data_IF_158216759936
#
_entry.id   IF_158216759936
#
_cell.length_a   1.000
_cell.length_b   1.000
_cell.length_c   1.000
_cell.angle_alpha   90.00
_cell.angle_beta   90.00
_cell.angle_gamma   90.00
#
_symmetry.space_group_name_H-M   'P 1'
#
loop_
_entity.id
_entity.type
_entity.pdbx_description
1 polymer ?
#
# COMPACT_ATOMS: atom_id res chain seq x y z
N UNK A 1 -69.24 -50.59 -0.05
CA UNK A 1 -69.89 -49.24 0.83
C UNK A 1 -69.15 -48.45 -0.24
N UNK A 2 -69.81 -47.97 -1.48
CA UNK A 2 -68.85 -47.39 -2.66
C UNK A 2 -69.80 -46.08 -2.83
N UNK A 3 -68.91 -44.86 -2.88
CA UNK A 3 -69.42 -43.60 -3.37
C UNK A 3 -68.49 -42.94 -3.01
N UNK A 4 -67.93 -42.11 -4.18
CA UNK A 4 -67.59 -41.17 -4.56
C UNK A 4 -67.26 -39.86 -3.97
N UNK A 5 -66.71 -38.81 -5.01
CA UNK A 5 -66.46 -38.41 -6.23
C UNK A 5 -65.05 -37.36 -6.12
N UNK A 6 -64.91 -36.75 -7.16
CA UNK A 6 -64.81 -35.47 -7.72
C UNK A 6 -62.62 -35.65 -8.34
N UNK A 7 -62.53 -35.48 -9.09
CA UNK A 7 -62.03 -34.13 -10.00
C UNK A 7 -61.87 -33.23 -9.31
N UNK A 8 -60.59 -32.63 -9.26
CA UNK A 8 -60.23 -31.82 -10.60
C UNK A 8 -58.74 -31.16 -10.64
N UNK A 9 -58.66 -31.34 -11.97
CA UNK A 9 -57.16 -30.77 -12.84
C UNK A 9 -57.38 -29.25 -11.82
N UNK A 10 -55.79 -28.83 -12.33
CA UNK A 10 -55.03 -27.89 -11.56
C UNK A 10 -55.39 -26.34 -11.96
N UNK A 11 -54.96 -25.55 -10.94
CA UNK A 11 -54.26 -24.43 -11.63
C UNK A 11 -53.55 -24.08 -11.35
N UNK A 12 -52.44 -23.41 -11.92
CA UNK A 12 -51.18 -22.75 -11.76
C UNK A 12 -51.86 -21.20 -12.09
N UNK A 13 -51.09 -20.13 -11.18
CA UNK A 13 -50.79 -19.35 -10.93
C UNK A 13 -50.16 -18.39 -9.98
N UNK A 14 -48.65 -18.28 -10.51
CA UNK A 14 -48.25 -16.92 -9.81
C UNK A 14 -47.62 -16.93 -8.30
N UNK A 15 -46.11 -16.39 -8.19
CA UNK A 15 -45.61 -15.53 -7.50
C UNK A 15 -45.61 -15.75 -5.67
N UNK A 16 -44.72 -15.83 -4.74
CA UNK A 16 -43.33 -15.38 -5.17
C UNK A 16 -43.01 -15.61 -3.17
N UNK A 17 -41.46 -16.17 -3.75
CA UNK A 17 -40.31 -15.44 -2.50
C UNK A 17 -40.92 -16.41 -1.23
N UNK A 18 -39.59 -17.04 -0.70
CA UNK A 18 -39.35 -17.15 0.87
C UNK A 18 -39.04 -18.67 1.42
N UNK A 19 -37.69 -18.90 1.34
CA UNK A 19 -36.95 -19.30 2.74
C UNK A 19 -37.58 -21.06 2.66
N UNK A 20 -36.39 -21.59 1.70
CA UNK A 20 -35.94 -23.19 1.99
C UNK A 20 -35.45 -22.88 3.30
N UNK A 21 -35.67 -23.11 4.45
CA UNK A 21 -34.81 -23.01 6.12
C UNK A 21 -34.76 -24.54 5.90
N UNK A 22 -33.06 -24.92 5.35
CA UNK A 22 -32.98 -26.41 5.36
C UNK A 22 -32.24 -26.66 6.91
N UNK A 23 -32.57 -27.64 7.63
CA UNK A 23 -32.16 -27.69 9.14
C UNK A 23 -30.71 -27.59 9.35
N UNK A 24 -30.21 -26.68 10.41
CA UNK A 24 -28.98 -26.60 11.19
C UNK A 24 -28.54 -28.20 10.66
N UNK A 25 -27.30 -28.65 9.97
CA UNK A 25 -26.76 -29.57 10.15
C UNK A 25 -25.83 -29.29 11.30
N UNK A 26 -26.15 -30.04 11.89
CA UNK A 26 -25.08 -30.24 12.82
C UNK A 26 -23.59 -30.22 12.97
N UNK A 27 -23.12 -28.84 13.42
CA UNK A 27 -22.20 -28.26 12.37
C UNK A 27 -20.93 -29.15 13.45
N UNK A 28 -20.15 -30.25 12.70
CA UNK A 28 -19.25 -30.97 13.02
C UNK A 28 -18.42 -29.69 14.01
N UNK A 29 -17.87 -30.14 15.04
CA UNK A 29 -16.84 -28.94 15.57
C UNK A 29 -15.75 -28.47 15.15
N UNK A 30 -15.20 -29.51 14.35
CA UNK A 30 -14.03 -29.28 13.40
C UNK A 30 -14.30 -27.79 12.27
N UNK A 31 -15.65 -28.25 11.74
CA UNK A 31 -16.05 -27.22 11.03
C UNK A 31 -16.28 -25.78 11.13
N UNK A 32 -17.07 -25.65 12.43
CA UNK A 32 -17.38 -24.64 13.12
C UNK A 32 -16.10 -23.38 13.60
N UNK A 33 -14.79 -24.47 14.18
CA UNK A 33 -14.01 -23.82 14.00
C UNK A 33 -12.89 -23.30 12.55
N UNK A 34 -13.03 -24.26 11.89
CA UNK A 34 -12.14 -23.74 11.13
C UNK A 34 -12.81 -22.48 10.11
N UNK A 35 -14.39 -22.71 9.99
CA UNK A 35 -15.15 -21.70 9.20
C UNK A 35 -14.68 -20.05 10.07
N UNK A 36 -14.57 -20.34 11.55
CA UNK A 36 -14.35 -19.41 12.28
C UNK A 36 -12.95 -18.44 12.22
N UNK A 37 -12.09 -19.17 12.63
CA UNK A 37 -10.72 -18.90 12.06
C UNK A 37 -10.85 -18.70 10.29
N UNK A 38 -11.45 -19.27 9.49
CA UNK A 38 -11.56 -18.36 7.81
C UNK A 38 -11.80 -16.98 8.17
N UNK A 39 -12.93 -17.16 8.67
CA UNK A 39 -13.98 -15.21 8.63
C UNK A 39 -12.95 -14.23 9.42
N UNK A 40 -12.11 -14.60 10.92
CA UNK A 40 -11.27 -13.88 11.17
C UNK A 40 -9.81 -13.55 10.09
N UNK A 41 -9.37 -14.47 9.68
CA UNK A 41 -8.49 -14.02 8.71
C UNK A 41 -8.71 -13.41 7.46
N UNK A 42 -9.98 -13.55 6.86
CA UNK A 42 -10.65 -12.55 6.23
C UNK A 42 -11.03 -11.36 6.93
N UNK A 43 -11.51 -11.11 7.46
CA UNK A 43 -11.62 -10.00 8.44
C UNK A 43 -10.30 -8.98 8.47
N UNK A 44 -9.21 -9.49 9.19
CA UNK A 44 -8.02 -8.83 9.52
C UNK A 44 -7.08 -8.37 7.95
N UNK A 45 -7.36 -9.54 6.99
CA UNK A 45 -6.77 -9.45 5.86
C UNK A 45 -7.23 -7.75 5.21
N UNK A 46 -8.97 -8.12 5.12
CA UNK A 46 -9.69 -6.39 4.89
C UNK A 46 -8.61 -5.44 5.26
N UNK A 47 -9.15 -5.31 6.44
CA UNK A 47 -8.01 -4.28 7.30
C UNK A 47 -6.57 -3.85 7.56
N UNK A 48 -6.12 -5.21 6.68
CA UNK A 48 -4.59 -4.68 6.15
C UNK A 48 -3.69 -5.52 7.19
N UNK A 49 -4.58 -5.95 8.25
CA UNK A 49 -3.09 -7.12 8.89
C UNK A 49 -2.83 -7.75 8.68
N UNK A 50 -2.80 -7.86 7.74
CA UNK A 50 -1.59 -9.53 6.77
C UNK A 50 -1.22 -10.41 7.44
N UNK A 51 -0.57 -10.11 8.81
CA UNK A 51 0.20 -11.10 9.32
C UNK A 51 -0.97 -11.51 10.14
N UNK A 52 -1.63 -11.05 10.56
CA UNK A 52 -2.59 -11.55 11.99
C UNK A 52 -3.57 -12.43 10.90
N UNK A 53 -3.81 -12.09 9.71
CA UNK A 53 -4.65 -12.45 8.87
C UNK A 53 -4.10 -14.09 8.25
N UNK A 54 -2.56 -13.90 8.37
CA UNK A 54 -2.02 -15.72 7.86
C UNK A 54 -2.03 -16.48 8.95
N UNK A 55 -1.58 -16.09 10.50
CA UNK A 55 -1.87 -16.42 11.19
C UNK A 55 -3.45 -17.57 11.64
N UNK A 56 -4.47 -16.89 11.31
CA UNK A 56 -5.90 -17.71 11.60
C UNK A 56 -5.68 -18.41 10.22
N UNK A 57 -5.16 -18.19 9.21
CA UNK A 57 -5.42 -19.26 8.15
C UNK A 57 -4.52 -20.42 8.41
N UNK A 58 -3.18 -20.07 9.26
CA UNK A 58 -2.61 -21.53 9.15
C UNK A 58 -3.11 -21.98 10.53
N UNK A 59 -3.83 -21.45 11.35
CA UNK A 59 -4.75 -21.70 12.37
C UNK A 59 -6.25 -22.87 12.09
N UNK A 60 -6.55 -22.37 10.77
CA UNK A 60 -7.66 -22.79 10.25
C UNK A 60 -7.51 -24.44 9.18
N UNK A 61 -5.44 -24.19 8.72
CA UNK A 61 -4.89 -25.37 8.04
C UNK A 61 -4.85 -26.37 9.38
N UNK A 62 -4.30 -26.12 10.85
CA UNK A 62 -4.06 -27.01 11.80
C UNK A 62 -5.26 -27.56 12.47
N UNK A 63 -6.60 -27.10 12.05
CA UNK A 63 -8.25 -27.89 12.31
C UNK A 63 -8.50 -28.58 10.66
N UNK A 64 -8.00 -28.07 9.71
CA UNK A 64 -8.23 -28.85 8.46
C UNK A 64 -7.31 -28.95 7.17
N UNK A 65 -6.05 -30.05 7.46
CA UNK A 65 -5.03 -30.30 7.13
C UNK A 65 -4.86 -30.38 5.20
N UNK A 66 -4.75 -29.63 4.16
CA UNK A 66 -5.14 -30.15 2.83
C UNK A 66 -6.30 -29.27 2.82
N UNK A 67 -6.96 -28.19 3.30
CA UNK A 67 -7.48 -27.18 3.02
C UNK A 67 -7.21 -26.74 1.70
N UNK A 68 -8.09 -26.68 0.43
CA UNK A 68 -7.00 -25.41 -0.64
C UNK A 68 -7.77 -24.37 -0.61
N UNK A 69 -8.60 -23.46 0.17
CA UNK A 69 -9.17 -22.52 0.42
C UNK A 69 -8.24 -21.67 1.65
N UNK A 70 -7.67 -22.37 2.75
CA UNK A 70 -7.10 -21.56 3.95
C UNK A 70 -5.48 -21.81 3.58
N UNK A 71 -5.20 -22.30 2.59
CA UNK A 71 -4.10 -22.59 1.94
C UNK A 71 -3.74 -21.55 1.23
N UNK A 72 -4.41 -21.11 -0.12
CA UNK A 72 -4.82 -20.57 -0.91
C UNK A 72 -4.62 -18.93 -0.17
N UNK A 73 -5.34 -18.49 0.86
CA UNK A 73 -5.43 -17.32 1.59
C UNK A 73 -4.78 -16.96 2.31
N UNK A 74 -3.57 -18.21 3.12
CA UNK A 74 -2.83 -17.92 3.93
C UNK A 74 -1.29 -17.37 2.77
N UNK A 75 -1.24 -17.90 1.72
CA UNK A 75 -0.59 -17.54 0.62
C UNK A 75 -0.77 -16.53 0.03
N UNK A 76 -2.05 -16.15 0.14
CA UNK A 76 -2.27 -14.45 -0.57
C UNK A 76 -1.83 -13.42 0.39
N UNK A 77 -1.39 -13.82 1.87
CA UNK A 77 -1.10 -13.07 3.36
C UNK A 77 0.28 -12.62 3.24
N UNK A 78 1.09 -14.01 2.79
CA UNK A 78 2.56 -14.11 2.56
C UNK A 78 2.48 -13.21 1.45
N UNK A 79 2.11 -13.38 -0.08
CA UNK A 79 2.28 -12.33 -0.73
C UNK A 79 2.25 -10.50 -0.31
N UNK A 80 0.92 -10.41 0.07
CA UNK A 80 0.99 -8.90 0.40
C UNK A 80 1.84 -8.73 1.62
N UNK A 81 2.32 -9.42 2.36
CA UNK A 81 3.50 -8.92 3.97
C UNK A 81 4.67 -8.68 2.94
N UNK A 82 5.21 -9.90 1.75
CA UNK A 82 6.22 -9.23 1.01
C UNK A 82 5.71 -7.82 0.05
N UNK A 83 5.11 -7.58 0.05
CA UNK A 83 4.69 -6.97 -1.02
C UNK A 83 4.98 -5.27 -0.32
N UNK A 84 3.93 -5.46 1.09
CA UNK A 84 4.25 -4.20 2.28
C UNK A 84 5.43 -4.11 2.55
N UNK A 85 6.45 -4.84 2.68
CA UNK A 85 7.56 -5.13 3.20
C UNK A 85 8.46 -4.52 2.15
N UNK A 86 8.43 -4.71 0.81
CA UNK A 86 9.33 -4.07 -0.45
C UNK A 86 8.37 -2.52 -0.60
N UNK A 87 7.32 -2.71 -0.75
CA UNK A 87 6.92 -1.38 -0.55
C UNK A 87 7.83 -0.15 0.41
N UNK A 88 7.46 -0.70 1.57
CA UNK A 88 8.33 0.04 3.21
C UNK A 88 10.25 -0.03 2.69
N UNK A 89 10.64 -0.84 2.17
CA UNK A 89 11.83 -0.91 1.65
C UNK A 89 12.09 0.32 0.72
N UNK A 90 11.75 -0.03 -0.42
CA UNK A 90 11.47 1.30 -1.27
C UNK A 90 11.50 2.25 -0.90
N UNK A 91 10.10 2.69 0.04
CA UNK A 91 10.37 4.29 0.57
C UNK A 91 11.59 4.53 1.58
N UNK A 92 12.07 3.27 2.46
CA UNK A 92 12.99 3.68 3.29
C UNK A 92 14.56 4.22 2.17
N UNK A 93 14.54 3.31 1.16
CA UNK A 93 15.88 3.33 0.97
C UNK A 93 15.38 5.07 -0.36
N UNK A 94 14.39 5.02 -0.81
CA UNK A 94 14.25 6.88 -1.40
C UNK A 94 14.16 7.42 0.09
N UNK A 95 14.03 7.54 1.37
CA UNK A 95 14.39 8.44 2.40
C UNK A 95 15.82 8.13 2.61
N UNK A 96 16.43 7.47 2.30
CA UNK A 96 18.14 7.25 2.57
C UNK A 96 19.15 7.96 1.64
N UNK A 97 18.57 8.01 0.23
CA UNK A 97 18.81 8.73 -0.63
C UNK A 97 18.54 10.04 -0.36
N UNK A 98 17.81 10.56 -0.18
CA UNK A 98 17.33 11.86 0.63
C UNK A 98 17.95 12.89 1.90
N UNK A 99 18.43 11.15 2.82
CA UNK A 99 18.96 11.61 4.22
C UNK A 99 20.43 11.49 4.18
N UNK A 100 21.19 10.32 3.19
CA UNK A 100 22.93 10.73 2.77
C UNK A 100 22.86 11.99 1.94
N UNK A 101 21.83 12.93 1.93
CA UNK A 101 22.09 14.65 1.83
C UNK A 101 22.11 14.93 3.09
N UNK A 102 22.91 15.47 3.86
CA UNK A 102 23.76 15.78 4.33
C UNK A 102 23.08 15.85 5.98
N UNK A 103 24.56 15.90 6.79
CA UNK A 103 24.34 15.36 8.34
C UNK A 103 24.00 16.78 8.74
N UNK A 104 23.10 16.34 10.24
CA UNK A 104 22.08 17.31 11.35
C UNK A 104 23.02 19.11 10.93
N UNK A 105 24.04 18.95 10.94
CA UNK A 105 24.65 20.37 10.97
C UNK A 105 24.72 20.99 9.78
N UNK A 106 24.09 20.58 8.50
CA UNK A 106 24.38 21.08 7.03
C UNK A 106 23.34 22.01 6.99
N UNK A 107 22.38 22.18 7.61
CA UNK A 107 20.92 23.08 7.19
C UNK A 107 21.73 24.64 7.26
N UNK A 108 22.56 24.97 8.11
CA UNK A 108 23.64 26.58 8.12
C UNK A 108 23.96 26.47 6.67
N UNK A 109 24.97 25.36 6.14
CA UNK A 109 25.87 25.43 5.21
C UNK A 109 25.04 25.26 3.85
N UNK A 110 24.01 24.70 4.11
CA UNK A 110 23.40 24.98 2.67
C UNK A 110 22.59 26.38 2.28
N UNK A 111 21.36 26.53 3.27
CA UNK A 111 21.09 28.09 3.24
C UNK A 111 22.51 28.86 2.87
N UNK A 112 23.53 29.01 3.43
CA UNK A 112 24.90 29.97 3.41
C UNK A 112 25.12 30.04 1.58
N UNK A 113 25.29 28.96 1.49
CA UNK A 113 25.39 28.24 -0.14
C UNK A 113 24.98 28.96 -1.20
N UNK A 114 23.45 28.93 -0.72
CA UNK A 114 22.24 29.43 -1.43
C UNK A 114 22.28 31.03 -1.35
N UNK A 115 22.56 31.50 -0.62
CA UNK A 115 22.80 32.74 -0.20
C UNK A 115 23.28 33.64 -1.19
N UNK A 116 24.76 32.89 -0.85
CA UNK A 116 26.18 33.58 -1.61
C UNK A 116 26.18 33.52 -3.14
N UNK A 117 25.43 32.35 -3.59
CA UNK A 117 25.23 32.30 -5.30
C UNK A 117 23.93 32.68 -5.87
N UNK A 118 23.36 33.59 -5.16
CA UNK A 118 22.31 34.36 -5.09
C UNK A 118 23.00 35.87 -5.53
N UNK A 119 23.46 36.25 -3.98
CA UNK A 119 24.43 37.73 -4.17
C UNK A 119 25.36 37.29 -5.01
N UNK A 120 26.14 36.25 -5.72
CA UNK A 120 27.07 36.56 -6.68
C UNK A 120 26.01 36.89 -8.18
N UNK A 121 25.14 36.10 -8.07
CA UNK A 121 23.91 36.04 -9.76
C UNK A 121 23.76 37.45 -9.77
N UNK A 122 23.73 38.57 -8.45
CA UNK A 122 22.74 39.87 -8.55
C UNK A 122 24.22 40.47 -8.99
N UNK A 123 25.18 40.74 -8.72
CA UNK A 123 26.63 41.29 -9.36
C UNK A 123 26.73 40.24 -10.68
N UNK A 124 26.16 39.72 -11.20
CA UNK A 124 26.58 38.86 -12.73
C UNK A 124 27.81 38.18 -12.25
N UNK A 125 28.51 37.67 -10.99
CA UNK A 125 29.32 36.86 -11.20
C UNK A 125 28.97 35.41 -11.14
N UNK A 126 28.67 35.22 -12.83
CA UNK A 126 27.94 33.70 -12.72
C UNK A 126 28.70 32.30 -12.32
N UNK A 127 29.95 32.63 -12.71
CA UNK A 127 30.57 31.35 -12.21
C UNK A 127 30.63 31.24 -11.16
N UNK A 128 31.13 31.78 -10.01
CA UNK A 128 31.29 32.04 -8.54
C UNK A 128 29.74 31.39 -8.28
N UNK A 129 28.26 32.40 -8.71
CA UNK A 129 27.32 31.72 -8.49
C UNK A 129 26.77 30.31 -8.89
N UNK A 130 27.39 29.44 -9.61
CA UNK A 130 26.94 28.47 -10.32
C UNK A 130 28.36 27.59 -9.32
N UNK A 131 29.26 27.78 -8.72
CA UNK A 131 30.07 27.00 -7.49
C UNK A 131 29.31 27.24 -6.33
N UNK A 132 28.17 28.09 -6.12
CA UNK A 132 28.28 28.40 -4.76
C UNK A 132 26.87 26.85 -4.85
N UNK A 133 26.05 27.45 -5.81
CA UNK A 133 24.73 26.53 -6.04
C UNK A 133 25.38 24.87 -5.91
N UNK A 134 26.49 25.01 -6.79
CA UNK A 134 26.34 23.24 -7.32
C UNK A 134 27.35 22.72 -5.73
N UNK A 135 27.85 23.42 -4.93
CA UNK A 135 28.24 23.11 -3.35
C UNK A 135 26.75 23.11 -2.27
N UNK A 136 26.06 23.91 -2.85
CA UNK A 136 24.89 23.61 -1.94
C UNK A 136 23.78 22.07 -2.66
N UNK A 137 24.04 21.94 -3.69
CA UNK A 137 23.57 20.34 -4.12
C UNK A 137 24.67 19.64 -3.90
N UNK A 138 25.78 19.26 -3.32
CA UNK A 138 26.98 18.49 -2.88
C UNK A 138 25.95 18.09 -1.35
N UNK A 139 25.55 19.53 -0.51
CA UNK A 139 25.23 19.23 0.81
C UNK A 139 23.83 18.28 0.77
N UNK A 140 22.95 19.27 -0.69
CA UNK A 140 21.27 18.60 -0.21
C UNK A 140 21.04 18.29 -1.60
N UNK A 141 21.74 17.11 -2.39
CA UNK A 141 21.19 16.53 -3.38
C UNK A 141 19.51 16.46 -3.97
N UNK A 142 19.61 16.86 -4.84
CA UNK A 142 18.35 17.07 -5.67
C UNK A 142 17.33 18.46 -5.56
N UNK A 143 17.74 19.16 -4.69
CA UNK A 143 17.01 20.37 -3.71
C UNK A 143 16.76 21.27 -5.20
N UNK A 144 15.31 21.12 -5.26
CA UNK A 144 14.33 22.05 -6.33
C UNK A 144 15.11 23.73 -6.46
N UNK A 145 15.38 23.80 -5.00
CA UNK A 145 15.73 25.86 -5.26
C UNK A 145 17.40 25.63 -5.91
N UNK A 146 18.26 24.91 -5.85
CA UNK A 146 19.36 24.86 -6.36
C UNK A 146 19.74 24.63 -7.43
N UNK A 147 18.54 23.54 -7.93
CA UNK A 147 18.59 23.31 -9.29
C UNK A 147 17.86 24.28 -10.01
N UNK A 148 17.19 24.65 -9.66
CA UNK A 148 16.54 25.79 -10.39
C UNK A 148 17.12 27.66 -10.81
N UNK A 149 17.98 27.67 -9.63
CA UNK A 149 18.71 28.77 -9.19
C UNK A 149 20.34 28.53 -10.56
N UNK A 150 20.60 26.95 -10.26
CA UNK A 150 21.67 26.96 -11.50
C UNK A 150 21.14 27.06 -13.40
N UNK A 151 19.68 26.73 -13.48
CA UNK A 151 18.90 26.44 -14.73
C UNK A 151 18.85 28.28 -14.89
N UNK A 152 18.75 29.16 -13.74
CA UNK A 152 18.44 30.44 -14.02
C UNK A 152 19.65 31.12 -14.39
N UNK A 153 21.01 30.99 -13.45
CA UNK A 153 22.11 31.49 -13.98
C UNK A 153 22.59 31.27 -15.29
N UNK A 154 22.99 29.91 -15.70
CA UNK A 154 22.79 29.79 -17.17
C UNK A 154 21.91 29.51 -18.17
N UNK A 155 20.81 30.50 -17.83
CA UNK A 155 19.74 31.15 -18.66
C UNK A 155 20.58 32.48 -18.89
N UNK A 156 21.10 33.33 -17.84
CA UNK A 156 21.85 34.40 -17.62
C UNK A 156 23.18 34.36 -19.02
N UNK A 157 24.04 33.56 -18.36
CA UNK A 157 25.02 33.59 -19.41
C UNK A 157 24.60 33.53 -20.54
N UNK A 158 24.05 32.54 -21.15
CA UNK A 158 23.39 32.37 -22.33
C UNK A 158 22.60 33.58 -23.12
N UNK A 159 22.37 34.54 -22.22
CA UNK A 159 21.60 35.40 -22.99
C UNK A 159 22.58 36.96 -22.55
N UNK A 160 23.10 36.92 -21.94
CA UNK A 160 24.35 38.05 -21.66
C UNK A 160 23.51 38.67 -20.79
N UNK A 161 22.59 38.22 -20.21
CA UNK A 161 21.77 39.13 -19.05
C UNK A 161 22.68 39.54 -17.86
#
# INVERSE_FOLDING_TARGET
MSVESGQTDTPQARQAQGASVSAPEAALPGKSEYDRLMRLGYAESRVGNYGVAQQYFEQALAVNPGDRMATIASWNMENAIQKTAQAAQATQTVARVSNDAAPANAAPDFDRYINAGYSATEIRDYETALRYFNTGLQIRPNNPYALQAIRNVNTYIQTGQ
#
